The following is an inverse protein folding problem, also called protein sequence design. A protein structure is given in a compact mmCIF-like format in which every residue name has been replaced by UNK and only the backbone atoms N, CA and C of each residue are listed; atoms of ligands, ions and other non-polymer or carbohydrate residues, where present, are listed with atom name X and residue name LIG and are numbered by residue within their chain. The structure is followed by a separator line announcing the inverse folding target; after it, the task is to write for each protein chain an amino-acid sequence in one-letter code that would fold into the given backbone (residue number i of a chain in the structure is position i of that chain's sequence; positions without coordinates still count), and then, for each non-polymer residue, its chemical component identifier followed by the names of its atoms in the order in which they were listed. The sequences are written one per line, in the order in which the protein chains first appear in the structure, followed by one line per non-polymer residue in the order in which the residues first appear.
data_IF_412040835256
#
_entry.id   IF_412040835256
#
_cell.length_a   1.000
_cell.length_b   1.000
_cell.length_c   1.000
_cell.angle_alpha   90.00
_cell.angle_beta   90.00
_cell.angle_gamma   90.00
#
_symmetry.space_group_name_H-M   'P 1'
#
loop_
_entity.id
_entity.type
_entity.pdbx_description
1 polymer ?
#
# COMPACT_ATOMS: atom_id res chain seq x y z
N UNK A 1 8.33 13.40 22.61
CA UNK A 1 8.34 14.77 21.47
C UNK A 1 7.17 15.79 21.96
N UNK A 2 7.19 17.39 21.72
CA UNK A 2 6.21 17.82 22.01
C UNK A 2 4.74 17.45 20.82
N UNK A 3 3.53 17.64 21.53
CA UNK A 3 2.40 17.31 20.62
C UNK A 3 2.62 18.07 19.32
N UNK A 4 2.67 19.05 19.46
CA UNK A 4 2.71 20.14 18.02
C UNK A 4 3.30 19.49 17.18
N UNK A 5 5.27 18.81 17.61
CA UNK A 5 5.83 18.05 16.37
C UNK A 5 5.55 17.26 15.59
N UNK A 6 4.45 16.33 16.70
CA UNK A 6 4.17 15.01 15.96
C UNK A 6 3.08 15.54 15.09
N UNK A 7 2.04 16.77 15.22
CA UNK A 7 1.04 17.13 14.37
C UNK A 7 1.91 17.72 12.88
N UNK A 8 3.04 18.58 13.46
CA UNK A 8 3.55 18.91 12.15
C UNK A 8 4.25 18.26 11.43
N UNK A 9 5.31 17.04 11.78
CA UNK A 9 5.64 15.66 11.23
C UNK A 9 4.29 14.81 10.63
N UNK A 10 3.00 14.56 10.95
CA UNK A 10 1.89 14.37 10.72
C UNK A 10 2.04 14.70 9.23
N UNK A 11 1.58 16.10 9.70
CA UNK A 11 1.38 17.25 8.66
C UNK A 11 2.15 17.04 7.02
N UNK A 12 3.19 17.59 7.50
CA UNK A 12 4.60 17.43 6.50
C UNK A 12 4.53 15.91 5.56
N UNK A 13 5.05 14.68 6.47
CA UNK A 13 4.73 13.45 5.59
C UNK A 13 3.59 13.12 4.87
N UNK A 14 2.49 13.01 5.49
CA UNK A 14 1.10 12.30 5.32
C UNK A 14 0.00 13.17 4.50
N UNK A 15 0.19 14.53 4.27
CA UNK A 15 -0.38 15.60 3.44
C UNK A 15 0.46 16.64 2.58
N UNK A 16 0.88 17.40 3.28
CA UNK A 16 1.92 18.10 2.32
C UNK A 16 2.69 17.66 1.42
N UNK A 17 3.31 16.51 1.91
CA UNK A 17 4.25 15.95 0.81
C UNK A 17 3.84 15.12 -0.33
N UNK A 18 1.97 14.62 0.11
CA UNK A 18 1.44 14.09 -1.18
C UNK A 18 0.54 15.12 -1.88
N UNK A 19 0.57 15.89 -1.46
CA UNK A 19 -0.07 17.11 -2.38
C UNK A 19 0.91 17.91 -3.18
N UNK A 20 2.19 18.11 -2.33
CA UNK A 20 3.50 18.45 -2.98
C UNK A 20 3.80 18.01 -4.53
N UNK A 21 3.42 16.48 -4.14
CA UNK A 21 3.87 15.39 -5.17
C UNK A 21 2.86 15.83 -6.30
N UNK A 22 1.25 15.86 -5.83
CA UNK A 22 0.23 15.66 -6.91
C UNK A 22 0.65 16.35 -7.93
N UNK A 23 0.85 17.98 -7.28
CA UNK A 23 0.68 19.46 -7.95
C UNK A 23 2.09 19.84 -8.16
N UNK A 24 3.35 18.89 -8.29
CA UNK A 24 4.36 19.05 -8.78
C UNK A 24 4.56 19.16 -10.33
N UNK A 25 5.21 20.52 -11.18
CA UNK A 25 5.41 20.35 -12.46
C UNK A 25 5.78 19.48 -12.96
N UNK A 26 6.88 18.84 -11.95
CA UNK A 26 8.33 17.90 -12.35
C UNK A 26 7.82 16.87 -11.99
N UNK A 27 7.60 15.92 -12.83
CA UNK A 27 7.60 14.40 -12.96
C UNK A 27 8.49 13.65 -12.65
N UNK A 28 8.81 13.02 -11.37
CA UNK A 28 9.59 12.07 -10.96
C UNK A 28 9.23 10.67 -10.36
N UNK A 29 9.78 9.64 -10.52
CA UNK A 29 9.34 8.60 -10.21
C UNK A 29 8.95 8.71 -8.67
N UNK A 30 7.66 8.10 -8.12
CA UNK A 30 7.17 7.93 -6.61
C UNK A 30 8.04 6.78 -6.06
N UNK A 31 8.57 5.93 -6.21
CA UNK A 31 9.36 4.53 -5.30
C UNK A 31 10.48 5.81 -5.00
N UNK A 32 11.16 6.26 -5.28
CA UNK A 32 12.64 6.91 -4.66
C UNK A 32 12.36 7.56 -3.11
N UNK A 33 10.72 8.60 -3.49
CA UNK A 33 10.49 9.35 -2.38
C UNK A 33 9.53 8.64 -1.10
N UNK A 34 9.14 7.43 -2.07
CA UNK A 34 8.67 6.13 -0.79
C UNK A 34 9.16 5.72 -0.07
N UNK A 35 10.87 5.67 -0.49
CA UNK A 35 11.87 4.67 -0.14
C UNK A 35 12.65 6.15 1.09
N UNK A 36 12.34 6.95 0.61
CA UNK A 36 13.06 7.89 1.39
C UNK A 36 12.28 8.52 3.22
N UNK A 37 11.14 8.85 2.55
CA UNK A 37 10.08 8.01 3.51
C UNK A 37 10.15 7.25 4.65
N UNK A 38 10.50 6.17 4.05
CA UNK A 38 10.18 4.41 4.53
C UNK A 38 11.75 4.62 5.28
N UNK A 39 13.15 4.64 4.70
CA UNK A 39 14.38 4.85 5.52
C UNK A 39 13.96 5.51 6.92
N UNK A 40 13.32 7.42 6.59
CA UNK A 40 13.25 7.77 7.81
C UNK A 40 12.37 7.52 8.46
N UNK A 41 11.48 6.84 8.08
CA UNK A 41 10.83 5.75 9.12
C UNK A 41 11.12 4.64 10.03
N UNK A 42 12.03 3.61 9.32
CA UNK A 42 12.79 2.76 9.90
C UNK A 42 13.92 3.25 10.82
N UNK A 43 14.99 4.57 10.87
CA UNK A 43 15.44 5.19 11.44
C UNK A 43 14.78 5.51 13.01
N UNK A 44 13.50 6.34 12.30
CA UNK A 44 12.95 6.74 13.57
C UNK A 44 12.32 5.58 14.79
N UNK A 45 12.06 4.32 14.11
CA UNK A 45 11.67 3.16 14.35
C UNK A 45 12.34 2.70 15.39
N UNK A 46 14.08 2.43 14.91
CA UNK A 46 14.79 1.79 15.82
C UNK A 46 15.90 2.71 16.77
N UNK A 47 15.26 4.05 16.49
CA UNK A 47 15.81 4.95 17.70
C UNK A 47 14.85 5.07 18.73
N UNK A 48 13.47 4.58 18.79
CA UNK A 48 13.01 4.23 20.05
C UNK A 48 13.30 3.43 20.54
N UNK A 49 13.59 3.03 21.91
CA UNK A 49 13.90 1.92 22.72
C UNK A 49 12.59 1.31 23.28
N UNK A 50 11.22 1.75 22.89
CA UNK A 50 10.21 1.17 23.58
C UNK A 50 9.80 0.29 22.00
N UNK A 51 9.87 0.43 20.92
CA UNK A 51 9.53 0.15 19.87
C UNK A 51 9.78 -1.46 19.90
N UNK A 52 9.14 -2.50 19.46
CA UNK A 52 9.46 -4.00 20.01
C UNK A 52 9.56 -4.31 18.25
N UNK A 53 11.09 -4.44 17.83
CA UNK A 53 11.31 -5.35 16.56
C UNK A 53 10.91 -6.02 15.76
N UNK A 54 10.61 -7.16 16.83
CA UNK A 54 9.93 -8.56 16.58
C UNK A 54 8.31 -8.30 15.80
N UNK A 55 7.39 -6.70 16.05
CA UNK A 55 6.60 -6.65 15.36
C UNK A 55 6.81 -6.62 13.73
N UNK A 56 7.95 -6.64 13.54
CA UNK A 56 8.28 -5.57 12.04
C UNK A 56 8.39 -7.59 11.03
N UNK A 57 8.49 -8.66 12.16
CA UNK A 57 8.73 -9.70 11.49
C UNK A 57 8.61 -11.22 12.32
N UNK A 58 7.47 -10.29 13.18
CA UNK A 58 6.62 -12.05 13.73
C UNK A 58 6.23 -13.67 12.73
N UNK A 59 6.88 -13.87 12.42
CA UNK A 59 6.32 -14.99 11.53
C UNK A 59 5.45 -16.03 11.92
N UNK A 60 5.41 -16.03 13.36
CA UNK A 60 4.14 -16.80 14.34
C UNK A 60 2.90 -16.39 14.13
N UNK A 61 2.96 -14.91 13.94
CA UNK A 61 0.89 -14.30 14.02
C UNK A 61 1.17 -14.51 12.46
N UNK A 62 2.05 -14.21 11.49
CA UNK A 62 2.09 -15.03 10.37
C UNK A 62 1.03 -16.24 9.65
N UNK A 63 1.34 -17.08 10.84
CA UNK A 63 1.11 -18.31 10.32
C UNK A 63 -0.48 -18.60 11.07
N UNK A 64 -0.56 -18.00 12.46
CA UNK A 64 -1.67 -17.99 12.82
C UNK A 64 -2.92 -17.10 12.16
N UNK A 65 -2.81 -16.47 10.99
CA UNK A 65 -3.48 -15.50 10.45
C UNK A 65 -3.83 -15.94 8.83
N UNK A 66 -3.07 -16.86 8.30
CA UNK A 66 -2.64 -17.08 7.18
C UNK A 66 -4.11 -17.70 6.66
N UNK A 67 -4.54 -18.55 7.03
CA UNK A 67 -5.97 -19.18 6.52
C UNK A 67 -7.09 -18.39 6.89
N UNK A 68 -7.25 -17.22 7.36
CA UNK A 68 -8.47 -16.36 7.65
C UNK A 68 -7.97 -15.45 6.95
N UNK A 69 -6.49 -15.08 6.10
CA UNK A 69 -6.51 -14.36 5.39
C UNK A 69 -6.57 -14.31 3.53
N UNK A 70 -6.13 -15.66 3.30
CA UNK A 70 -6.67 -16.35 2.53
C UNK A 70 -8.10 -16.60 1.84
N UNK A 71 -8.70 -17.11 3.48
CA UNK A 71 -10.18 -16.78 2.90
C UNK A 71 -11.01 -15.24 2.78
N UNK A 72 -10.48 -14.59 3.32
CA UNK A 72 -11.14 -13.12 3.10
C UNK A 72 -10.91 -12.38 1.71
N UNK A 73 -9.58 -13.21 1.46
CA UNK A 73 -8.83 -13.02 0.01
C UNK A 73 -9.58 -13.25 -0.97
N UNK A 74 -9.83 -14.50 -0.84
CA UNK A 74 -10.54 -15.66 -2.28
C UNK A 74 -11.58 -14.82 -1.94
N UNK A 75 -12.97 -14.38 -1.61
CA UNK A 75 -14.05 -13.87 -1.51
C UNK A 75 -14.14 -12.23 -2.05
N UNK A 76 -13.08 -11.63 -1.93
CA UNK A 76 -12.75 -10.41 -2.43
C UNK A 76 -12.40 -10.44 -3.93
N UNK A 77 -11.49 -11.14 -3.64
CA UNK A 77 -10.93 -11.46 -5.04
C UNK A 77 -11.68 -11.83 -6.62
N UNK A 78 -12.44 -12.66 -6.16
CA UNK A 78 -13.43 -12.80 -6.52
C UNK A 78 -14.43 -11.98 -6.78
N UNK A 79 -14.87 -11.48 -6.15
CA UNK A 79 -15.96 -9.99 -5.86
C UNK A 79 -15.36 -9.02 -6.90
N UNK A 80 -13.99 -8.85 -6.60
CA UNK A 80 -13.12 -8.12 -7.62
C UNK A 80 -12.98 -8.23 -9.21
N UNK A 81 -13.10 -9.69 -9.47
CA UNK A 81 -12.94 -10.40 -10.57
C UNK A 81 -14.14 -10.26 -11.43
N UNK A 82 -15.11 -10.78 -10.97
CA UNK A 82 -16.66 -10.33 -11.39
C UNK A 82 -16.95 -8.79 -11.39
N UNK A 83 -16.24 -8.10 -10.48
CA UNK A 83 -16.43 -6.37 -11.30
C UNK A 83 -16.03 -6.35 -12.51
N UNK A 84 -14.26 -6.42 -12.94
CA UNK A 84 -14.07 -5.84 -13.73
C UNK A 84 -14.64 -6.82 -15.27
N UNK A 85 -15.02 -7.79 -14.82
CA UNK A 85 -15.99 -8.91 -15.67
C UNK A 85 -17.41 -8.43 -16.58
N UNK A 86 -17.99 -8.00 -15.61
CA UNK A 86 -18.83 -7.24 -15.84
C UNK A 86 -18.92 -5.59 -16.48
N UNK A 87 -18.28 -5.13 -15.79
CA UNK A 87 -17.99 -3.10 -15.46
C UNK A 87 -16.88 -2.75 -16.53
N UNK A 88 -15.69 -3.84 -16.79
CA UNK A 88 -14.84 -3.22 -17.55
C UNK A 88 -13.81 -4.43 -18.68
N UNK A 89 -15.05 -5.55 -18.94
CA UNK A 89 -14.55 -7.23 -19.40
C UNK A 89 -12.93 -6.70 -20.59
N UNK A 90 -12.71 -5.64 -21.35
CA UNK A 90 -11.93 -5.01 -21.75
C UNK A 90 -10.13 -5.27 -20.89
N UNK A 91 -10.35 -5.02 -19.30
CA UNK A 91 -9.50 -4.96 -18.84
C UNK A 91 -9.22 -6.21 -18.16
N UNK A 92 -9.79 -7.23 -18.65
CA UNK A 92 -9.73 -8.73 -17.89
C UNK A 92 -8.41 -9.06 -18.06
N UNK A 93 -7.36 -9.52 -17.39
CA UNK A 93 -6.32 -10.38 -17.84
C UNK A 93 -5.33 -9.51 -18.43
N UNK A 94 -5.74 -8.35 -19.12
CA UNK A 94 -4.78 -7.51 -19.99
C UNK A 94 -4.02 -7.25 -19.82
N UNK A 95 -3.02 -7.40 -18.29
CA UNK A 95 -1.64 -6.99 -18.12
C UNK A 95 -1.19 -8.45 -18.20
N UNK A 96 -1.57 -9.60 -17.87
CA UNK A 96 -1.38 -10.74 -17.73
C UNK A 96 -0.79 -11.34 -19.24
N UNK A 97 -1.64 -10.69 -20.54
CA UNK A 97 -2.28 -11.47 -21.77
C UNK A 97 -0.80 -10.09 -22.63
N UNK A 98 -0.83 -9.23 -22.14
CA UNK A 98 -0.13 -8.27 -23.40
C UNK A 98 1.64 -8.40 -22.73
N UNK A 99 1.57 -9.00 -21.60
CA UNK A 99 3.20 -8.34 -21.10
C UNK A 99 3.52 -9.52 -19.80
N UNK A 100 3.63 -10.59 -19.91
CA UNK A 100 3.44 -12.23 -19.29
C UNK A 100 4.69 -11.90 -18.27
N UNK A 101 5.74 -11.69 -19.15
CA UNK A 101 7.11 -11.20 -18.55
C UNK A 101 7.11 -10.27 -17.39
N UNK A 102 6.86 -8.74 -18.20
CA UNK A 102 6.63 -8.10 -17.07
C UNK A 102 5.67 -8.11 -16.06
N UNK A 103 4.64 -8.62 -15.92
CA UNK A 103 3.99 -9.09 -14.74
C UNK A 103 4.54 -9.54 -13.97
N UNK A 104 5.00 -10.83 -14.34
CA UNK A 104 6.07 -11.51 -13.46
C UNK A 104 6.90 -10.95 -12.34
N UNK A 105 7.93 -10.14 -13.18
CA UNK A 105 8.91 -9.02 -12.92
C UNK A 105 7.93 -8.47 -11.91
N UNK A 106 6.61 -7.76 -11.66
CA UNK A 106 5.84 -7.35 -11.40
C UNK A 106 5.81 -8.20 -9.74
N UNK A 107 5.02 -9.03 -9.81
CA UNK A 107 4.69 -9.99 -9.00
C UNK A 107 5.64 -10.12 -7.72
N UNK A 108 7.22 -10.37 -8.40
CA UNK A 108 8.48 -10.37 -7.10
C UNK A 108 8.46 -9.29 -6.74
N UNK A 109 8.88 -7.99 -7.59
CA UNK A 109 9.07 -7.22 -7.41
C UNK A 109 8.19 -6.08 -6.49
N UNK A 110 7.06 -6.32 -6.85
CA UNK A 110 6.22 -5.07 -6.27
C UNK A 110 5.89 -5.77 -4.55
N UNK A 111 6.41 -6.55 -4.01
CA UNK A 111 5.93 -6.91 -2.41
C UNK A 111 6.99 -6.03 -1.76
N UNK A 112 8.68 -5.94 -2.40
CA UNK A 112 9.42 -5.93 -1.93
C UNK A 112 10.16 -3.81 -2.23
N UNK A 113 9.70 -3.73 -3.53
CA UNK A 113 9.63 -2.28 -3.49
C UNK A 113 8.50 -1.51 -3.08
N UNK A 114 7.78 -1.79 -2.99
CA UNK A 114 6.36 -1.01 -3.19
C UNK A 114 5.37 -1.12 -1.39
N UNK A 115 5.35 -2.58 -1.38
CA UNK A 115 4.46 -3.27 -0.19
C UNK A 115 5.02 -2.95 1.31
N UNK A 116 6.49 -3.16 1.15
CA UNK A 116 7.23 -3.25 2.64
C UNK A 116 7.25 -1.86 3.22
N UNK A 117 7.81 -1.05 1.76
CA UNK A 117 8.42 0.44 2.63
C UNK A 117 6.73 1.25 2.75
N UNK A 118 5.77 0.54 2.09
CA UNK A 118 4.46 1.25 2.80
C UNK A 118 3.91 0.75 4.00
N UNK A 119 4.50 -0.44 4.10
CA UNK A 119 3.89 -1.33 5.09
C UNK A 119 4.38 -0.72 7.03
N UNK A 120 5.76 -0.57 6.56
CA UNK A 120 6.75 0.61 7.52
C UNK A 120 6.19 1.82 7.67
N UNK A 121 5.76 2.36 6.99
CA UNK A 121 5.47 4.01 6.59
C UNK A 121 3.94 4.01 7.24
N UNK A 122 3.24 3.15 6.82
CA UNK A 122 1.86 3.44 6.56
C UNK A 122 1.05 2.62 8.20
N UNK A 123 1.88 1.70 8.74
CA UNK A 123 1.63 0.72 9.60
C UNK A 123 2.85 0.64 11.13
N UNK A 124 4.15 -0.06 10.56
CA UNK A 124 4.84 0.04 11.83
C UNK A 124 5.33 1.82 12.87
N UNK A 125 5.43 2.32 11.72
CA UNK A 125 5.73 3.71 11.87
C UNK A 125 4.73 4.77 12.70
N UNK A 126 3.53 4.78 11.55
CA UNK A 126 2.48 5.52 12.01
C UNK A 126 2.14 5.23 13.30
N UNK A 127 1.87 3.61 13.35
CA UNK A 127 1.08 3.50 14.97
C UNK A 127 2.02 3.27 16.27
N UNK A 128 3.40 3.45 16.03
CA UNK A 128 4.26 3.43 17.36
C UNK A 128 3.75 5.01 17.21
N UNK A 129 4.25 6.10 16.42
CA UNK A 129 4.97 7.09 16.35
C UNK A 129 3.65 8.25 16.40
N UNK A 130 2.82 8.12 16.17
CA UNK A 130 1.44 8.94 15.97
C UNK A 130 0.21 8.03 17.39
N UNK A 131 0.93 7.45 18.38
CA UNK A 131 -0.22 6.91 18.89
C UNK A 131 -0.87 7.69 19.89
N UNK A 132 0.24 8.38 20.49
CA UNK A 132 -0.44 10.26 21.07
C UNK A 132 -1.27 11.17 20.73
N UNK A 133 -1.46 10.89 19.37
CA UNK A 133 -2.64 11.71 18.13
C UNK A 133 -3.92 11.19 18.07
N UNK A 134 -3.64 9.61 17.92
CA UNK A 134 -5.14 8.67 17.93
C UNK A 134 -5.53 7.58 18.89
N UNK A 135 -5.41 8.06 20.01
CA UNK A 135 -5.91 7.32 21.04
C UNK A 135 -7.04 6.15 20.47
N UNK A 136 -6.98 4.84 21.06
CA UNK A 136 -7.29 4.25 20.84
C UNK A 136 -7.45 3.09 19.37
N UNK A 137 -7.86 1.86 19.35
CA UNK A 137 -7.76 1.09 18.09
C UNK A 137 -8.08 1.40 16.83
N UNK A 138 -9.22 2.06 16.81
CA UNK A 138 -10.12 2.36 15.34
C UNK A 138 -9.62 3.84 15.00
N UNK A 139 -9.45 4.59 16.03
CA UNK A 139 -9.01 5.83 15.28
C UNK A 139 -7.83 5.32 14.82
N UNK A 140 -7.16 4.71 15.34
CA UNK A 140 -5.24 4.47 14.83
C UNK A 140 -5.29 4.26 12.98
N UNK A 141 -6.35 2.69 12.89
CA UNK A 141 -6.62 2.48 11.92
C UNK A 141 -7.53 3.65 10.63
N UNK A 142 -7.98 4.24 11.51
CA UNK A 142 -9.22 4.74 10.26
C UNK A 142 -8.13 5.73 9.73
N UNK A 143 -7.35 6.91 10.75
CA UNK A 143 -6.25 7.72 10.34
C UNK A 143 -5.45 6.51 9.31
N UNK A 144 -4.86 5.87 9.96
CA UNK A 144 -3.41 5.08 9.08
C UNK A 144 -4.18 4.88 7.82
N UNK A 145 -5.52 4.22 7.29
CA UNK A 145 -5.94 4.14 6.23
C UNK A 145 -6.72 5.43 5.36
N UNK A 146 -6.69 6.18 5.98
CA UNK A 146 -7.21 7.64 5.94
C UNK A 146 -5.75 8.14 4.92
N UNK A 147 -4.43 8.21 5.69
CA UNK A 147 -2.96 8.60 5.01
C UNK A 147 -2.34 8.01 3.55
N UNK A 148 -3.34 6.36 4.21
CA UNK A 148 -2.56 5.60 3.00
C UNK A 148 -3.03 5.88 1.70
N UNK A 149 -4.46 6.01 1.49
CA UNK A 149 -5.99 6.25 0.56
C UNK A 149 -5.30 7.63 0.00
N UNK A 150 -4.90 8.35 1.05
CA UNK A 150 -4.61 10.02 0.64
C UNK A 150 -3.54 10.17 -0.32
N UNK A 151 -2.37 9.86 -0.21
CA UNK A 151 -0.99 9.38 -0.80
C UNK A 151 -1.57 8.81 -2.47
N UNK A 152 -2.55 8.19 -2.51
CA UNK A 152 -2.64 6.85 -3.93
C UNK A 152 -3.73 8.43 -4.29
N UNK A 153 -3.88 9.98 -4.30
CA UNK A 153 -4.40 10.60 -5.11
C UNK A 153 -3.61 10.84 -6.00
N UNK A 154 -2.25 10.86 -5.86
CA UNK A 154 -0.96 11.11 -7.09
C UNK A 154 -1.58 9.93 -8.21
N UNK A 155 -2.67 9.51 -8.43
CA UNK A 155 -2.75 8.10 -9.47
C UNK A 155 -3.70 8.93 -10.23
N UNK A 156 -4.64 10.11 -9.74
CA UNK A 156 -5.45 10.93 -10.55
C UNK A 156 -6.63 10.34 -10.76
N UNK A 157 -7.14 9.16 -10.15
CA UNK A 157 -8.07 8.86 -10.39
C UNK A 157 -8.98 8.02 -8.62
N UNK A 158 -10.26 8.03 -9.03
CA UNK A 158 -10.77 7.84 -7.79
C UNK A 158 -11.08 6.40 -7.24
N UNK A 159 -11.29 5.62 -7.89
CA UNK A 159 -10.98 4.19 -7.92
C UNK A 159 -10.09 3.78 -6.82
N UNK A 160 -8.61 4.01 -7.08
CA UNK A 160 -7.29 4.05 -6.75
C UNK A 160 -7.79 4.29 -4.87
N UNK A 161 -8.40 5.51 -4.82
CA UNK A 161 -8.72 6.18 -3.68
C UNK A 161 -9.08 5.47 -2.98
N UNK A 162 -10.14 5.21 -3.37
CA UNK A 162 -11.94 4.06 -2.47
C UNK A 162 -11.22 2.74 -2.58
N UNK A 163 -10.60 1.94 -3.29
CA UNK A 163 -9.66 1.00 -3.27
C UNK A 163 -8.75 0.83 -1.69
N UNK A 164 -7.69 1.85 -1.96
CA UNK A 164 -6.57 1.77 -1.00
C UNK A 164 -7.50 2.55 0.04
N UNK A 165 -8.56 2.75 0.30
CA UNK A 165 -9.10 3.36 1.80
C UNK A 165 -9.55 1.95 2.10
N UNK A 166 -10.01 1.20 1.35
CA UNK A 166 -11.27 -0.22 1.46
C UNK A 166 -9.79 -0.86 2.31
N UNK A 167 -8.52 -1.54 1.09
CA UNK A 167 -7.12 -2.14 1.79
C UNK A 167 -6.57 -1.45 3.09
N UNK A 168 -6.28 -0.17 3.16
CA UNK A 168 -6.10 0.76 4.11
C UNK A 168 -6.53 0.30 5.30
N UNK A 169 -8.24 0.03 5.32
CA UNK A 169 -8.46 -0.04 6.58
C UNK A 169 -8.20 -2.07 6.85
N UNK A 170 -8.41 -2.60 6.22
CA UNK A 170 -7.61 -4.16 6.31
C UNK A 170 -6.48 -4.30 6.27
N UNK A 171 -5.59 -3.89 5.86
CA UNK A 171 -4.09 -3.86 6.24
C UNK A 171 -3.51 -3.24 7.77
N UNK A 172 -4.29 -1.92 8.03
CA UNK A 172 -4.34 -1.53 9.64
C UNK A 172 -4.70 -2.21 10.58
N UNK A 173 -6.25 -2.55 10.66
CA UNK A 173 -6.86 -3.59 11.39
C UNK A 173 -5.75 -5.14 11.29
N UNK A 174 -5.59 -5.80 9.79
CA UNK A 174 -4.27 -6.85 10.43
C UNK A 174 -3.10 -6.37 10.74
N UNK A 175 -2.51 -5.49 10.85
CA UNK A 175 -1.10 -5.15 11.83
C UNK A 175 -1.57 -4.81 13.53
N UNK A 176 -2.74 -4.10 13.50
CA UNK A 176 -3.19 -4.14 14.75
C UNK A 176 -3.89 -5.25 15.56
N UNK A 177 -4.21 -6.61 14.56
CA UNK A 177 -4.47 -7.60 15.44
C UNK A 177 -3.42 -8.34 15.59
N UNK A 178 -2.08 -8.62 14.30
CA UNK A 178 -1.41 -9.68 14.43
C UNK A 178 0.29 -9.05 15.02
N UNK A 179 -0.04 -7.67 15.64
CA UNK A 179 1.14 -7.42 15.88
C UNK A 179 2.20 -7.48 15.19
N UNK A 180 2.10 -7.36 14.07
CA UNK A 180 2.88 -8.19 12.68
C UNK A 180 3.25 -7.27 11.55
N UNK A 181 4.34 -6.26 11.03
CA UNK A 181 4.54 -6.05 9.83
C UNK A 181 3.98 -6.96 8.42
N UNK A 182 4.90 -8.31 8.83
CA UNK A 182 4.84 -9.28 7.89
C UNK A 182 3.47 -9.65 7.73
N UNK A 183 2.75 -10.28 8.57
CA UNK A 183 1.17 -10.29 8.40
C UNK A 183 0.93 -9.47 7.02
N UNK A 184 0.80 -8.03 7.78
CA UNK A 184 0.05 -7.11 7.14
C UNK A 184 0.71 -6.75 5.60
N UNK A 185 1.69 -6.95 5.38
CA UNK A 185 2.38 -7.07 4.20
C UNK A 185 2.75 -7.87 3.16
N UNK A 186 1.83 -9.54 3.46
CA UNK A 186 1.43 -10.19 3.15
C UNK A 186 0.03 -10.02 2.67
N UNK A 187 -0.70 -9.90 3.41
CA UNK A 187 -2.18 -9.44 3.30
C UNK A 187 -2.33 -8.34 1.93
N UNK A 188 -1.79 -7.15 2.38
CA UNK A 188 -1.24 -6.26 1.19
C UNK A 188 -0.35 -7.18 0.05
N UNK A 189 0.65 -7.71 0.18
CA UNK A 189 0.31 -8.08 -1.45
C UNK A 189 -0.25 -8.72 -2.10
N UNK A 190 -1.12 -9.66 -1.36
CA UNK A 190 -2.22 -10.91 -2.00
C UNK A 190 -3.05 -9.75 -2.96
N UNK A 191 -3.37 -8.71 -2.10
CA UNK A 191 -4.96 -7.70 -2.62
C UNK A 191 -4.03 -7.30 -4.24
N UNK A 192 -2.25 -6.47 -3.86
CA UNK A 192 -2.06 -5.55 -4.44
C UNK A 192 -1.81 -6.24 -6.29
N UNK A 193 -0.89 -7.53 -5.42
CA UNK A 193 -0.87 -8.57 -6.98
C UNK A 193 -1.95 -9.00 -7.76
N UNK A 194 -3.38 -9.32 -6.84
CA UNK A 194 -4.58 -9.55 -7.26
C UNK A 194 -5.15 -8.26 -8.44
N UNK A 195 -5.14 -6.92 -7.85
CA UNK A 195 -5.10 -5.83 -8.87
C UNK A 195 -4.66 -5.69 -10.16
N UNK A 196 -3.31 -6.47 -10.13
CA UNK A 196 -2.42 -6.36 -11.71
C UNK A 196 -2.47 -7.67 -12.25
N UNK A 197 -3.16 -8.03 -11.75
CA UNK A 197 -3.82 -9.52 -12.35
C UNK A 197 -5.04 -9.60 -13.21
N UNK A 198 -5.75 -8.90 -12.03
CA UNK A 198 -7.31 -8.78 -12.58
C UNK A 198 -7.42 -7.87 -13.88
N UNK A 199 -6.20 -6.92 -13.95
CA UNK A 199 -6.75 -5.72 -14.73
C UNK A 199 -6.73 -4.33 -14.30
N UNK A 200 -6.71 -4.23 -13.03
CA UNK A 200 -7.24 -2.94 -12.37
C UNK A 200 -5.42 -2.22 -12.18
N UNK A 201 -4.30 -2.85 -12.19
CA UNK A 201 -3.05 -2.21 -11.89
C UNK A 201 -2.99 -1.06 -12.77
N UNK A 202 -3.59 -1.15 -13.69
CA UNK A 202 -3.56 0.39 -14.53
C UNK A 202 -3.89 1.70 -13.71
N UNK A 203 -4.60 1.85 -12.78
CA UNK A 203 -4.94 2.63 -11.95
C UNK A 203 -3.67 2.70 -10.86
N UNK A 204 -2.89 1.92 -10.64
CA UNK A 204 -1.94 2.01 -9.70
C UNK A 204 -0.87 2.08 -10.41
N UNK A 205 -0.45 2.68 -11.88
CA UNK A 205 0.46 2.52 -12.11
C UNK A 205 0.76 4.42 -13.14
N UNK A 206 1.95 5.24 -12.82
CA UNK A 206 1.92 6.18 -13.55
C UNK A 206 2.74 5.73 -15.09
N UNK A 207 2.53 4.47 -15.53
CA UNK A 207 3.51 4.06 -16.62
C UNK A 207 2.60 3.49 -17.75
N UNK A 208 2.29 4.13 -19.13
CA UNK A 208 1.55 3.49 -20.39
C UNK A 208 2.06 1.69 -20.32
N UNK A 209 0.91 0.81 -19.52
CA UNK A 209 1.22 -0.28 -20.05
C UNK A 209 0.55 -0.26 -21.13
N UNK A 210 -0.25 0.23 -22.03
CA UNK A 210 -0.53 0.54 -23.11
C UNK A 210 0.32 0.11 -24.79
N UNK A 211 1.67 1.28 -24.43
CA UNK A 211 2.43 1.57 -25.04
C UNK A 211 3.73 0.66 -25.30
N UNK A 212 4.00 -0.54 -24.85
CA UNK A 212 4.98 -1.67 -25.47
C UNK A 212 4.40 -2.44 -26.49
N UNK A 213 3.31 -2.23 -26.78
CA UNK A 213 2.47 -3.22 -28.29
C UNK A 213 2.58 -2.60 -29.32
N UNK A 214 2.84 -0.99 -28.95
CA UNK A 214 2.47 -0.42 -30.53
C UNK A 214 3.84 0.39 -31.16
N UNK A 215 5.33 -0.05 -30.18
CA UNK A 215 6.33 0.58 -30.81
C UNK A 215 7.01 -0.71 -31.06
N UNK A 216 6.46 -1.37 -31.70
CA UNK A 216 7.14 -3.20 -32.10
C UNK A 216 6.48 -3.44 -33.28
N UNK A 217 4.97 -2.75 -33.71
CA UNK A 217 4.86 -2.41 -35.23
C UNK A 217 5.00 -1.12 -36.03
N UNK A 218 6.15 -0.26 -36.01
CA UNK A 218 6.72 0.51 -36.76
C UNK A 218 8.06 0.07 -37.46
#
# INVERSE_FOLDING_TARGET
MPRLALILEFAALFIVLPLAYRFSPVRFPALPLLWGAAIYAWWQLLRDPRFDRNRLWNGGALRGHTMWILCIFAVVALALWLGVRQFAPQLEWNFVRSNPAFWAVVMVLYPVLSVYPQGLLYRAFFFERYAALFPGKWSMIVASALAFSFMHMIFRNTLAVLLTFAGGLLFAARYAEADSLATSCFEHTLYGCWLFTVGLGQYFYHGTIATVGSAIRR
#
